data_IF_444548340060
#
_entry.id   IF_444548340060
#
_cell.length_a   1.000
_cell.length_b   1.000
_cell.length_c   1.000
_cell.angle_alpha   90.00
_cell.angle_beta   90.00
_cell.angle_gamma   90.00
#
_symmetry.space_group_name_H-M   'P 1'
#
loop_
_entity.id
_entity.type
_entity.pdbx_description
1 polymer ?
#
# COMPACT_ATOMS: atom_id res chain seq x y z
N UNK A 1 -5.68 34.30 -48.37
CA UNK A 1 -7.03 33.85 -48.14
C UNK A 1 -6.39 32.16 -48.15
N UNK A 2 -6.30 31.86 -46.97
CA UNK A 2 -6.32 29.85 -46.42
C UNK A 2 -7.90 29.50 -46.10
N UNK A 3 -7.96 28.56 -47.14
CA UNK A 3 -9.51 27.68 -47.10
C UNK A 3 -9.17 26.98 -45.81
N UNK A 4 -9.08 27.15 -44.38
CA UNK A 4 -9.74 26.27 -43.46
C UNK A 4 -10.62 24.94 -43.74
N UNK A 5 -10.28 23.88 -44.07
CA UNK A 5 -11.11 23.48 -44.40
C UNK A 5 -12.12 23.01 -43.39
N UNK A 6 -13.51 23.40 -43.54
CA UNK A 6 -14.69 23.20 -42.58
C UNK A 6 -14.85 21.39 -41.96
N UNK A 7 -14.23 20.68 -42.75
CA UNK A 7 -14.49 19.24 -42.47
C UNK A 7 -13.97 18.74 -41.01
N UNK A 8 -12.66 19.58 -40.95
CA UNK A 8 -11.81 19.06 -39.88
C UNK A 8 -12.25 19.79 -38.20
N UNK A 9 -13.20 20.26 -38.36
CA UNK A 9 -13.79 20.95 -37.04
C UNK A 9 -14.92 20.24 -36.87
N UNK A 10 -15.82 19.32 -37.99
CA UNK A 10 -16.81 18.87 -37.45
C UNK A 10 -16.49 17.18 -36.97
N UNK A 11 -15.12 16.83 -37.52
CA UNK A 11 -14.78 15.67 -36.83
C UNK A 11 -14.37 15.87 -35.75
N UNK A 12 -13.65 16.51 -35.12
CA UNK A 12 -13.39 17.00 -33.97
C UNK A 12 -14.64 17.13 -32.64
N UNK A 13 -15.68 17.34 -33.39
CA UNK A 13 -16.81 17.38 -32.84
C UNK A 13 -17.62 16.25 -32.41
N UNK A 14 -17.58 15.34 -33.16
CA UNK A 14 -18.12 13.92 -33.17
C UNK A 14 -17.29 12.98 -32.63
N UNK A 15 -16.03 13.16 -31.82
CA UNK A 15 -15.56 12.32 -31.15
C UNK A 15 -15.31 12.79 -29.67
N UNK A 16 -16.34 13.50 -29.11
CA UNK A 16 -16.56 13.80 -27.85
C UNK A 16 -17.74 13.24 -27.72
N UNK A 17 -18.88 12.80 -27.77
CA UNK A 17 -19.98 12.84 -27.88
C UNK A 17 -20.61 11.12 -26.92
N UNK A 18 -19.78 10.24 -27.08
CA UNK A 18 -20.09 9.09 -26.17
C UNK A 18 -19.17 8.20 -25.17
N UNK A 19 -18.10 9.83 -24.21
CA UNK A 19 -18.12 9.23 -22.64
C UNK A 19 -19.97 9.46 -22.04
N UNK A 20 -21.02 8.60 -22.52
CA UNK A 20 -21.92 8.50 -21.38
C UNK A 20 -21.23 7.49 -20.38
N UNK A 21 -21.36 9.15 -19.18
CA UNK A 21 -21.41 8.17 -17.41
C UNK A 21 -21.21 6.72 -17.52
N UNK A 22 -20.32 6.13 -17.81
CA UNK A 22 -19.78 5.14 -16.82
C UNK A 22 -19.74 5.56 -15.11
N UNK A 23 -21.34 5.62 -14.99
CA UNK A 23 -20.68 5.59 -13.28
C UNK A 23 -19.60 4.70 -12.88
N UNK A 24 -18.54 5.80 -12.12
CA UNK A 24 -17.44 5.07 -11.85
C UNK A 24 -17.83 3.63 -11.41
N UNK A 25 -17.28 2.71 -11.62
CA UNK A 25 -17.34 1.16 -10.60
C UNK A 25 -16.74 2.03 -8.72
N UNK A 26 -17.58 1.93 -7.92
CA UNK A 26 -17.07 2.40 -6.31
C UNK A 26 -15.91 1.34 -6.14
N UNK A 27 -14.56 2.46 -5.40
CA UNK A 27 -13.67 1.59 -5.19
C UNK A 27 -13.65 0.30 -4.43
N UNK A 28 -13.19 -0.86 -5.22
CA UNK A 28 -12.93 -2.19 -5.14
C UNK A 28 -13.26 -2.57 -3.67
N UNK A 29 -12.74 -1.46 -2.67
CA UNK A 29 -12.63 -1.34 -1.13
C UNK A 29 -13.40 -1.55 -0.28
N UNK A 30 -15.09 -1.23 -0.73
CA UNK A 30 -16.42 -0.86 -0.45
C UNK A 30 -17.16 -2.89 -0.96
N UNK A 31 -16.88 -3.20 -1.43
CA UNK A 31 -17.54 -4.40 -2.08
C UNK A 31 -16.48 -5.42 -1.06
N UNK A 32 -15.54 -5.92 -0.96
CA UNK A 32 -14.73 -6.71 0.07
C UNK A 32 -15.39 -6.98 1.35
N UNK A 33 -15.48 -8.58 1.31
CA UNK A 33 -15.78 -8.80 3.25
C UNK A 33 -14.76 -8.83 3.80
N UNK A 34 -14.56 -9.82 4.73
CA UNK A 34 -13.88 -9.71 5.64
C UNK A 34 -12.18 -10.26 4.81
N UNK A 35 -11.09 -9.86 4.48
CA UNK A 35 -10.15 -10.73 4.53
C UNK A 35 -9.83 -11.72 4.63
N UNK A 36 -9.93 -13.03 4.19
CA UNK A 36 -9.04 -14.10 4.72
C UNK A 36 -7.52 -14.09 4.00
N UNK A 37 -6.82 -15.06 4.89
CA UNK A 37 -5.31 -15.19 4.44
C UNK A 37 -4.64 -16.57 4.19
N UNK A 38 -4.26 -17.17 2.79
CA UNK A 38 -3.14 -17.74 2.21
C UNK A 38 -1.79 -17.81 3.03
N UNK A 39 -1.51 -18.73 2.85
CA UNK A 39 0.08 -18.84 3.60
C UNK A 39 0.75 -20.24 2.19
N UNK A 40 2.69 -19.56 2.34
CA UNK A 40 2.65 -20.65 1.90
C UNK A 40 4.46 -20.23 2.53
N UNK A 41 5.54 -21.30 2.26
CA UNK A 41 6.86 -21.19 2.18
C UNK A 41 7.55 -20.24 0.73
N UNK A 42 8.16 -19.38 1.48
CA UNK A 42 9.06 -19.18 -0.22
C UNK A 42 10.06 -20.18 -0.54
N UNK A 43 10.00 -19.87 -2.20
CA UNK A 43 10.08 -21.12 -2.95
C UNK A 43 11.95 -20.84 -2.90
N UNK A 44 13.02 -21.86 -2.10
CA UNK A 44 14.35 -21.57 -3.05
C UNK A 44 13.90 -21.43 -4.46
N UNK A 45 14.89 -21.18 -4.73
CA UNK A 45 15.13 -20.56 -6.31
C UNK A 45 15.75 -21.52 -6.93
N UNK A 46 15.59 -22.29 -8.24
CA UNK A 46 15.97 -23.37 -8.66
C UNK A 46 17.77 -22.86 -9.15
N UNK A 47 18.84 -23.89 -8.95
CA UNK A 47 20.15 -23.88 -10.15
C UNK A 47 21.00 -22.07 -9.41
N UNK A 48 21.51 -22.00 -10.74
CA UNK A 48 22.42 -20.76 -10.27
C UNK A 48 22.07 -19.73 -10.16
N UNK A 49 20.38 -19.28 -10.24
CA UNK A 49 20.20 -18.22 -9.58
C UNK A 49 20.67 -17.48 -8.42
N UNK A 50 20.53 -18.55 -7.14
CA UNK A 50 21.14 -17.84 -6.28
C UNK A 50 22.60 -17.49 -6.19
N UNK A 51 23.42 -17.91 -7.20
CA UNK A 51 24.58 -17.58 -7.17
C UNK A 51 25.14 -16.46 -7.73
N UNK A 52 24.03 -15.75 -8.94
CA UNK A 52 23.69 -15.00 -9.62
C UNK A 52 23.74 -13.70 -9.04
N UNK A 53 22.59 -13.90 -7.61
CA UNK A 53 22.02 -12.70 -6.99
C UNK A 53 22.94 -12.55 -5.62
N UNK A 54 23.75 -13.47 -5.38
CA UNK A 54 24.95 -13.74 -4.50
C UNK A 54 25.63 -12.40 -5.22
N UNK A 55 26.06 -12.86 -6.30
CA UNK A 55 27.29 -12.01 -7.25
C UNK A 55 26.66 -10.39 -7.36
N UNK A 56 25.43 -10.47 -7.63
CA UNK A 56 25.07 -9.29 -7.87
C UNK A 56 24.70 -8.43 -6.71
N UNK A 57 24.53 -9.25 -5.18
CA UNK A 57 24.60 -8.23 -4.15
C UNK A 57 25.74 -8.18 -3.98
N UNK A 58 27.13 -8.63 -4.12
CA UNK A 58 28.49 -8.28 -3.58
C UNK A 58 28.72 -7.17 -4.69
N UNK A 59 28.97 -7.25 -5.91
CA UNK A 59 29.25 -6.46 -6.94
C UNK A 59 28.40 -4.94 -6.52
N UNK A 60 27.14 -5.07 -5.79
CA UNK A 60 26.10 -4.16 -5.52
C UNK A 60 26.73 -3.46 -3.96
N UNK A 61 27.09 -3.88 -2.96
CA UNK A 61 27.86 -3.71 -1.86
C UNK A 61 28.82 -3.02 -2.15
N UNK A 62 29.62 -2.81 -2.90
CA UNK A 62 31.17 -2.45 -3.08
C UNK A 62 30.98 -1.26 -4.13
N UNK A 63 29.45 -1.25 -4.37
CA UNK A 63 29.14 -0.04 -5.24
C UNK A 63 29.89 0.49 -7.16
N UNK A 64 30.23 -1.24 -7.55
CA UNK A 64 30.79 -0.95 -8.87
C UNK A 64 29.43 -1.34 -9.73
N UNK A 65 29.76 0.13 -10.11
CA UNK A 65 28.65 -0.07 -11.38
C UNK A 65 28.90 -1.07 -12.89
N UNK A 66 29.92 -1.07 -12.62
CA UNK A 66 30.18 -2.44 -13.66
C UNK A 66 29.28 -3.69 -13.46
N UNK A 67 27.91 -2.95 -13.68
CA UNK A 67 27.08 -4.56 -13.94
C UNK A 67 27.44 -5.29 -15.04
N UNK A 68 28.15 -6.32 -13.96
CA UNK A 68 28.54 -7.96 -14.58
C UNK A 68 26.97 -8.13 -15.48
N UNK A 69 27.12 -8.56 -16.66
CA UNK A 69 26.01 -8.55 -17.61
C UNK A 69 25.09 -9.49 -16.74
N UNK A 70 24.70 -10.26 -15.94
CA UNK A 70 23.80 -10.62 -15.01
C UNK A 70 22.75 -10.21 -14.41
N UNK A 71 23.25 -8.95 -14.10
CA UNK A 71 22.94 -8.59 -12.62
C UNK A 71 21.90 -7.28 -13.29
N UNK A 72 21.38 -7.64 -14.67
CA UNK A 72 20.51 -6.64 -14.83
C UNK A 72 18.82 -6.52 -13.89
N UNK A 73 18.19 -5.27 -14.24
CA UNK A 73 16.50 -5.33 -13.55
C UNK A 73 16.03 -6.48 -13.41
N UNK A 74 16.43 -6.43 -14.58
CA UNK A 74 15.25 -8.14 -15.25
C UNK A 74 15.41 -9.38 -14.31
N UNK A 75 16.81 -9.70 -14.30
CA UNK A 75 17.38 -11.00 -14.19
C UNK A 75 16.57 -11.31 -12.24
N UNK A 76 17.16 -9.68 -11.65
CA UNK A 76 17.09 -8.94 -10.26
C UNK A 76 15.53 -9.84 -9.81
N UNK A 77 14.70 -8.99 -10.72
CA UNK A 77 13.31 -9.16 -10.81
C UNK A 77 12.80 -10.78 -10.96
N UNK A 78 13.12 -11.52 -11.94
CA UNK A 78 12.92 -12.61 -12.08
C UNK A 78 13.05 -13.63 -10.78
N UNK A 79 14.20 -13.27 -9.91
CA UNK A 79 14.84 -13.87 -8.78
C UNK A 79 13.86 -13.83 -7.77
N UNK A 80 13.87 -12.25 -7.21
CA UNK A 80 12.66 -11.95 -6.23
C UNK A 80 11.41 -12.83 -6.69
N UNK A 81 11.08 -12.56 -7.93
CA UNK A 81 9.73 -13.23 -8.11
C UNK A 81 9.67 -14.65 -7.82
N UNK A 82 10.51 -15.12 -8.45
CA UNK A 82 10.65 -16.89 -8.47
C UNK A 82 10.34 -16.91 -7.11
N UNK A 83 10.91 -16.90 -5.84
CA UNK A 83 10.97 -17.34 -4.43
C UNK A 83 9.76 -16.78 -4.15
N UNK A 84 9.11 -16.11 -4.63
CA UNK A 84 7.62 -16.18 -3.71
C UNK A 84 6.89 -17.56 -3.58
N UNK A 85 5.62 -17.61 -3.42
CA UNK A 85 5.10 -18.46 -3.17
C UNK A 85 3.96 -18.97 -4.03
N UNK A 86 3.88 -20.18 -5.15
CA UNK A 86 3.08 -20.01 -5.92
C UNK A 86 1.62 -19.38 -5.68
N UNK A 87 0.90 -19.81 -4.74
CA UNK A 87 -0.08 -19.47 -4.71
C UNK A 87 -0.21 -17.69 -4.17
N UNK A 88 0.48 -17.39 -3.79
CA UNK A 88 0.85 -15.55 -4.21
C UNK A 88 0.65 -15.07 -5.55
N UNK A 89 1.47 -15.90 -6.50
CA UNK A 89 0.84 -16.21 -7.68
C UNK A 89 -0.26 -15.94 -8.79
N UNK A 90 -1.12 -17.07 -7.80
CA UNK A 90 -2.07 -17.54 -8.28
C UNK A 90 -3.07 -16.12 -7.58
N UNK A 91 -2.39 -15.39 -6.53
CA UNK A 91 -3.73 -14.74 -6.16
C UNK A 91 -3.58 -13.66 -6.71
N UNK A 92 -1.84 -12.88 -7.29
CA UNK A 92 -1.98 -11.72 -8.13
C UNK A 92 -2.44 -11.98 -9.42
N UNK A 93 -2.67 -13.35 -9.97
CA UNK A 93 -3.43 -13.29 -11.48
C UNK A 93 -5.00 -13.28 -10.84
N UNK A 94 -5.52 -13.99 -10.05
CA UNK A 94 -6.63 -14.06 -9.88
C UNK A 94 -7.47 -12.80 -9.96
N UNK A 95 -6.69 -11.64 -8.84
CA UNK A 95 -7.31 -10.73 -8.20
C UNK A 95 -7.21 -9.27 -9.05
N UNK A 96 -5.75 -9.19 -10.15
CA UNK A 96 -5.15 -8.54 -10.09
C UNK A 96 -4.67 -8.53 -11.71
N UNK A 97 -4.96 -9.37 -12.16
CA UNK A 97 -5.15 -10.08 -13.49
C UNK A 97 -3.52 -10.11 -14.12
N UNK A 98 -2.64 -10.13 -13.14
CA UNK A 98 -1.29 -10.56 -13.11
C UNK A 98 -0.57 -11.65 -13.47
N UNK A 99 0.08 -12.10 -14.52
CA UNK A 99 0.79 -13.43 -15.67
C UNK A 99 2.30 -13.34 -14.68
N UNK A 100 2.81 -14.01 -14.97
CA UNK A 100 3.91 -14.64 -14.08
C UNK A 100 4.88 -13.14 -14.48
N UNK A 101 4.97 -13.75 -16.24
CA UNK A 101 5.79 -12.33 -17.02
C UNK A 101 5.36 -10.73 -16.59
N UNK A 102 4.42 -10.77 -16.45
CA UNK A 102 3.70 -9.13 -16.09
C UNK A 102 4.14 -8.97 -14.72
N UNK A 103 4.22 -10.25 -13.95
CA UNK A 103 4.71 -10.06 -12.45
C UNK A 103 6.58 -9.41 -12.19
N UNK A 104 7.18 -10.37 -13.18
CA UNK A 104 8.55 -9.73 -13.45
C UNK A 104 8.38 -8.93 -14.32
N UNK A 105 8.06 -8.15 -14.83
CA UNK A 105 8.17 -6.92 -15.68
C UNK A 105 7.49 -5.47 -15.15
N UNK A 106 6.43 -5.90 -13.78
CA UNK A 106 6.27 -4.39 -13.02
C UNK A 106 7.25 -4.32 -11.82
N UNK A 107 8.00 -5.77 -10.97
CA UNK A 107 9.10 -5.70 -10.17
C UNK A 107 10.79 -4.92 -10.94
N UNK A 108 10.93 -5.56 -12.53
CA UNK A 108 11.83 -4.83 -12.65
C UNK A 108 11.87 -3.38 -12.97
N UNK A 109 10.65 -2.66 -13.27
CA UNK A 109 10.15 -1.48 -12.79
C UNK A 109 10.59 -1.12 -11.88
N UNK A 110 9.71 -1.86 -10.69
CA UNK A 110 10.27 -1.34 -9.03
C UNK A 110 11.64 -1.04 -9.01
N UNK A 111 12.60 -2.46 -9.46
CA UNK A 111 13.89 -2.37 -9.17
C UNK A 111 14.03 -0.77 -9.52
N UNK A 112 14.00 -0.22 -10.85
CA UNK A 112 15.07 1.10 -11.45
C UNK A 112 13.92 2.31 -10.86
N UNK A 113 13.01 2.44 -10.26
CA UNK A 113 11.82 3.60 -9.66
C UNK A 113 12.31 3.68 -8.40
N UNK A 114 13.22 2.80 -7.82
CA UNK A 114 13.34 2.88 -6.18
C UNK A 114 15.19 3.29 -6.31
N UNK A 115 15.40 3.91 -5.12
CA UNK A 115 16.83 3.89 -4.60
C UNK A 115 17.31 2.67 -4.49
N UNK A 116 18.12 2.04 -5.00
CA UNK A 116 19.41 1.31 -4.84
C UNK A 116 19.38 0.01 -3.51
N UNK A 117 20.07 1.11 -2.78
CA UNK A 117 19.97 0.80 -0.93
C UNK A 117 18.43 -0.40 -1.03
N UNK A 118 17.32 0.65 -0.98
CA UNK A 118 16.09 -0.01 -0.85
C UNK A 118 15.95 -1.80 -1.78
N UNK A 119 16.21 -1.65 -2.94
CA UNK A 119 16.15 -2.71 -4.08
C UNK A 119 17.50 -4.20 -3.64
N UNK A 120 18.18 -3.67 -3.03
CA UNK A 120 19.56 -4.40 -2.10
C UNK A 120 19.10 -5.65 -0.81
N UNK A 121 18.27 -4.15 -0.30
CA UNK A 121 17.53 -4.45 1.24
C UNK A 121 16.38 -5.93 0.54
N UNK A 122 15.66 -5.63 0.01
CA UNK A 122 14.86 -6.76 -0.20
C UNK A 122 14.80 -7.61 -0.78
N UNK A 123 15.95 -7.49 -1.72
CA UNK A 123 16.97 -8.73 -2.46
C UNK A 123 17.50 -9.45 -1.04
N UNK A 124 18.20 -8.85 -0.21
CA UNK A 124 18.79 -9.82 0.68
C UNK A 124 17.84 -10.17 1.99
N UNK A 125 16.92 -9.47 1.79
CA UNK A 125 15.63 -10.14 3.19
C UNK A 125 15.42 -11.35 2.04
N UNK A 126 15.02 -11.41 0.98
CA UNK A 126 14.31 -12.41 0.49
C UNK A 126 15.09 -14.16 0.42
N UNK A 127 16.56 -13.64 -0.19
CA UNK A 127 17.44 -14.33 -0.05
C UNK A 127 17.73 -15.34 1.23
N UNK A 128 17.47 -14.44 2.01
CA UNK A 128 18.07 -14.82 4.09
C UNK A 128 16.66 -15.40 4.44
N UNK A 129 15.39 -15.01 3.34
CA UNK A 129 14.00 -15.76 4.35
C UNK A 129 13.81 -16.74 3.56
N UNK A 130 14.13 -17.55 2.45
CA UNK A 130 13.96 -18.76 1.43
C UNK A 130 14.81 -19.52 2.00
N UNK A 131 16.32 -19.30 2.12
CA UNK A 131 17.37 -19.92 2.76
C UNK A 131 16.68 -20.66 4.23
N UNK A 132 16.46 -19.32 5.05
CA UNK A 132 15.26 -19.81 6.34
C UNK A 132 13.86 -20.79 6.28
N UNK A 133 13.54 -20.88 4.63
CA UNK A 133 12.41 -21.94 4.18
C UNK A 133 11.11 -20.57 4.98
N UNK A 134 11.02 -19.55 5.29
CA UNK A 134 10.12 -18.83 6.01
C UNK A 134 9.14 -18.94 5.45
N UNK A 135 7.82 -19.32 6.02
CA UNK A 135 6.08 -19.09 5.68
C UNK A 135 6.16 -17.60 5.94
N UNK A 136 5.19 -16.75 4.89
CA UNK A 136 4.70 -15.80 4.00
C UNK A 136 3.23 -16.07 4.25
N UNK A 137 2.29 -15.10 4.89
CA UNK A 137 1.26 -15.37 3.84
C UNK A 137 0.46 -13.88 3.72
N UNK A 138 -0.35 -14.02 2.81
CA UNK A 138 -1.10 -12.83 1.83
C UNK A 138 -2.68 -12.83 1.85
N UNK A 139 -3.38 -11.46 1.54
CA UNK A 139 -4.36 -11.27 1.88
C UNK A 139 -4.86 -12.30 0.80
N UNK A 140 -6.27 -13.18 0.82
CA UNK A 140 -6.64 -13.66 -0.66
C UNK A 140 -7.56 -12.78 -1.35
N UNK A 141 -7.80 -11.88 -0.76
CA UNK A 141 -8.65 -10.77 -2.11
C UNK A 141 -8.42 -9.09 -1.19
N UNK A 142 -7.00 -8.57 -1.39
CA UNK A 142 -6.11 -7.73 -1.27
C UNK A 142 -7.27 -6.39 -1.35
N UNK A 143 -7.26 -5.25 0.12
CA UNK A 143 -7.92 -3.93 0.08
C UNK A 143 -7.50 -3.28 -0.50
N UNK A 144 -6.44 -3.17 -1.83
CA UNK A 144 -5.69 -2.70 -2.37
C UNK A 144 -5.14 -3.40 -3.60
N UNK A 145 -5.20 -2.07 -4.77
CA UNK A 145 -4.19 -2.85 -5.90
C UNK A 145 -2.84 -2.22 -5.94
N UNK A 146 -2.08 -2.52 -6.90
CA UNK A 146 -1.15 -2.46 -7.41
C UNK A 146 -0.54 -0.61 -7.33
N UNK A 147 -1.51 -0.42 -8.06
CA UNK A 147 -1.33 1.08 -8.09
C UNK A 147 -1.97 1.83 -7.01
N UNK A 148 -1.65 1.99 -5.75
CA UNK A 148 -2.19 2.63 -4.85
C UNK A 148 -0.89 2.54 -4.12
N UNK A 149 0.11 1.91 -4.67
CA UNK A 149 1.63 2.44 -4.50
C UNK A 149 2.48 2.71 -5.64
N UNK A 150 3.71 3.64 -5.42
CA UNK A 150 4.35 4.26 -6.18
C UNK A 150 4.99 3.13 -6.88
N UNK A 151 5.00 1.99 -6.47
CA UNK A 151 6.02 0.57 -7.22
C UNK A 151 5.68 -0.61 -6.81
N UNK A 152 5.66 -1.57 -7.16
CA UNK A 152 5.22 -2.76 -7.16
C UNK A 152 6.04 -3.67 -5.71
N UNK A 153 7.08 -3.44 -5.63
CA UNK A 153 7.90 -4.02 -4.50
C UNK A 153 7.20 -3.22 -3.51
N UNK A 154 6.98 -2.18 -3.23
CA UNK A 154 5.86 -1.49 -2.17
C UNK A 154 4.93 -2.00 -2.09
N UNK A 155 3.95 -2.96 -2.97
CA UNK A 155 2.79 -3.55 -3.05
C UNK A 155 3.22 -4.86 -2.83
N UNK A 156 4.40 -5.14 -2.62
CA UNK A 156 4.89 -6.65 -2.34
C UNK A 156 5.00 -6.47 -0.73
N UNK A 157 5.19 -5.54 -0.16
CA UNK A 157 5.37 -5.33 0.80
C UNK A 157 4.20 -5.34 1.84
N UNK A 158 3.46 -4.46 1.12
CA UNK A 158 2.02 -4.75 1.70
C UNK A 158 1.48 -5.99 2.08
N UNK A 159 1.61 -6.56 0.96
CA UNK A 159 0.72 -8.04 0.59
C UNK A 159 0.91 -9.11 1.77
N UNK A 160 2.90 -8.95 2.23
CA UNK A 160 3.86 -9.77 2.70
C UNK A 160 3.56 -9.54 4.39
N UNK A 161 2.82 -10.73 4.89
CA UNK A 161 2.31 -10.24 6.48
C UNK A 161 3.04 -11.51 7.17
N UNK A 162 3.43 -11.65 8.24
CA UNK A 162 3.73 -12.66 9.32
C UNK A 162 2.33 -13.57 9.12
N UNK A 163 2.59 -15.29 9.44
CA UNK A 163 1.48 -15.86 10.05
C UNK A 163 1.00 -15.45 11.47
N UNK A 164 0.07 -15.91 11.55
CA UNK A 164 -0.43 -15.56 13.04
C UNK A 164 0.10 -16.33 13.66
N UNK A 165 0.50 -15.83 14.83
CA UNK A 165 1.12 -16.48 16.42
C UNK A 165 -0.22 -16.35 16.93
N UNK A 166 -0.78 -17.62 17.62
CA UNK A 166 -2.13 -17.80 18.80
C UNK A 166 -1.66 -16.87 19.93
N UNK A 167 -0.21 -16.28 20.25
CA UNK A 167 0.00 -15.25 21.57
C UNK A 167 -0.08 -14.18 20.99
N UNK A 168 -0.22 -13.63 19.45
CA UNK A 168 -0.92 -12.36 18.89
C UNK A 168 -2.41 -12.06 19.73
N UNK A 169 -3.08 -11.51 20.60
CA UNK A 169 -4.27 -11.20 20.80
C UNK A 169 -5.39 -10.14 19.89
N UNK A 170 -3.97 -9.43 19.23
CA UNK A 170 -4.15 -8.39 18.16
C UNK A 170 -4.50 -9.39 16.81
N UNK A 171 -5.59 -9.88 16.51
CA UNK A 171 -5.78 -10.36 15.04
C UNK A 171 -5.50 -9.45 13.90
N UNK A 172 -4.60 -8.79 14.43
CA UNK A 172 -3.84 -7.46 13.43
C UNK A 172 -2.83 -8.60 12.64
N UNK A 173 -2.87 -9.11 11.10
CA UNK A 173 -1.04 -9.43 10.58
C UNK A 173 -0.43 -8.13 10.64
N UNK A 174 0.60 -8.65 11.64
CA UNK A 174 2.16 -7.73 11.27
C UNK A 174 3.04 -7.80 10.25
N UNK A 175 3.35 -6.74 9.58
CA UNK A 175 4.04 -6.81 8.66
C UNK A 175 5.92 -7.28 9.10
N UNK A 176 6.67 -7.94 7.95
CA UNK A 176 8.21 -7.72 7.84
C UNK A 176 8.60 -6.45 8.21
N UNK A 177 9.03 -6.41 9.26
CA UNK A 177 10.13 -4.71 10.26
C UNK A 177 11.58 -4.63 8.52
N UNK A 178 11.91 -6.05 8.40
CA UNK A 178 13.01 -5.72 7.62
C UNK A 178 12.81 -5.71 6.71
N UNK A 179 11.97 -6.24 5.93
CA UNK A 179 11.50 -6.09 4.29
C UNK A 179 10.85 -4.43 4.56
N UNK A 180 12.12 -3.63 3.19
CA UNK A 180 11.34 -2.17 3.20
C UNK A 180 10.08 -2.08 2.67
N UNK A 181 9.34 -0.94 3.57
CA UNK A 181 8.51 -0.21 2.97
C UNK A 181 8.27 0.20 1.23
N UNK A 182 7.45 0.06 0.53
CA UNK A 182 7.15 0.99 -0.56
C UNK A 182 6.00 2.39 -0.35
N UNK A 183 5.94 3.29 -0.72
CA UNK A 183 5.96 4.08 -0.75
C UNK A 183 3.70 4.59 -1.31
N UNK A 184 3.25 4.83 -0.75
CA UNK A 184 1.92 5.19 -1.24
C UNK A 184 1.71 5.89 -2.44
N UNK A 185 0.81 5.65 -3.68
CA UNK A 185 0.85 6.83 -4.38
C UNK A 185 0.22 7.97 -4.42
N UNK A 186 0.89 9.54 -4.17
CA UNK A 186 0.44 10.28 -3.94
C UNK A 186 -1.14 11.14 -4.06
N UNK A 187 -0.79 10.72 -5.77
CA UNK A 187 -2.09 10.90 -6.52
C UNK A 187 -3.24 10.35 -6.48
N UNK A 188 -3.38 9.88 -5.08
CA UNK A 188 -4.67 8.63 -4.84
C UNK A 188 -5.35 8.65 -3.67
N UNK A 189 -7.09 8.61 -4.08
CA UNK A 189 -7.36 8.29 -2.84
C UNK A 189 -7.28 6.74 -2.35
N UNK A 190 -6.71 6.65 -0.81
CA UNK A 190 -6.46 5.48 0.09
C UNK A 190 -7.80 5.30 0.74
N UNK A 191 -8.39 4.61 1.02
CA UNK A 191 -9.77 3.93 1.65
C UNK A 191 -9.35 3.32 2.70
N UNK A 192 -9.91 3.17 3.81
CA UNK A 192 -9.75 1.84 5.07
C UNK A 192 -11.29 2.10 5.30
N UNK A 193 -11.14 0.92 5.31
CA UNK A 193 -12.98 -0.28 5.42
C UNK A 193 -12.86 -1.36 6.24
N UNK A 194 -14.10 -2.13 5.93
CA UNK A 194 -14.19 -3.21 6.65
C UNK A 194 -13.40 -4.30 6.53
N UNK A 195 -13.22 -3.83 5.22
CA UNK A 195 -12.34 -5.40 4.35
C UNK A 195 -11.15 -4.86 4.96
N UNK A 196 -10.42 -3.81 5.26
CA UNK A 196 -8.94 -3.54 5.79
C UNK A 196 -8.59 -4.61 7.40
N UNK A 197 -8.96 -4.62 8.26
CA UNK A 197 -8.82 -5.31 9.21
C UNK A 197 -10.31 -5.45 10.38
N UNK A 198 -9.95 -6.47 11.07
CA UNK A 198 -11.32 -6.32 11.56
C UNK A 198 -11.57 -5.72 12.78
N UNK A 199 -12.57 -4.84 12.66
CA UNK A 199 -13.08 -3.77 12.96
C UNK A 199 -13.38 -3.72 14.62
N UNK A 200 -13.85 -4.94 14.79
CA UNK A 200 -14.11 -5.38 16.38
C UNK A 200 -12.91 -5.66 16.77
N UNK A 201 -11.92 -6.19 16.15
CA UNK A 201 -10.34 -6.56 17.06
C UNK A 201 -10.10 -4.80 17.45
N UNK A 202 -10.14 -4.30 16.00
CA UNK A 202 -9.44 -2.53 16.64
C UNK A 202 -10.14 -1.80 17.40
N UNK A 203 -11.21 -1.87 17.18
CA UNK A 203 -12.42 -1.19 18.30
C UNK A 203 -11.77 -1.68 20.08
N UNK A 204 -11.59 -3.04 19.93
CA UNK A 204 -11.37 -3.56 21.50
C UNK A 204 -9.82 -3.00 21.80
N UNK A 205 -8.95 -2.43 20.90
CA UNK A 205 -7.77 -2.12 21.45
C UNK A 205 -7.06 -0.57 21.18
N UNK A 206 -8.69 0.58 21.16
CA UNK A 206 -8.92 1.63 21.18
C UNK A 206 -8.64 2.39 22.59
N UNK A 207 -8.85 1.67 23.49
CA UNK A 207 -7.82 2.22 25.15
C UNK A 207 -6.06 2.47 24.88
N UNK A 208 -5.87 1.61 23.91
CA UNK A 208 -4.38 1.82 23.94
C UNK A 208 -3.66 2.88 22.94
N UNK A 209 -5.08 3.74 22.51
CA UNK A 209 -4.41 5.05 21.23
C UNK A 209 -5.16 6.24 22.04
N UNK A 210 -6.21 5.89 22.76
CA UNK A 210 -7.25 6.86 23.38
C UNK A 210 -8.26 6.37 24.78
N UNK A 211 -7.97 6.69 25.69
CA UNK A 211 -7.93 6.73 26.58
C UNK A 211 -9.02 7.90 27.72
N UNK A 212 -9.86 7.68 28.77
CA UNK A 212 -10.56 8.57 29.01
C UNK A 212 -10.24 8.46 30.44
N UNK A 213 -9.41 9.39 31.43
CA UNK A 213 -9.37 9.18 32.69
C UNK A 213 -10.91 9.82 33.32
N UNK A 214 -10.30 9.95 34.57
CA UNK A 214 -11.29 10.07 35.95
C UNK A 214 -12.24 11.19 35.88
N UNK A 215 -11.59 12.17 34.70
CA UNK A 215 -12.37 13.53 34.51
C UNK A 215 -12.68 13.14 33.27
N UNK A 216 -13.15 12.31 32.48
CA UNK A 216 -13.59 12.47 31.03
C UNK A 216 -13.10 13.07 30.19
N UNK A 217 -11.56 13.96 30.78
CA UNK A 217 -10.57 14.26 29.35
C UNK A 217 -10.10 13.19 28.59
N UNK A 218 -9.72 13.00 27.05
CA UNK A 218 -9.14 12.33 26.37
C UNK A 218 -7.32 12.50 26.70
N UNK A 219 -6.76 11.36 26.73
CA UNK A 219 -5.39 11.09 27.10
C UNK A 219 -5.31 10.07 25.70
N UNK A 220 -4.29 10.36 25.02
CA UNK A 220 -3.58 9.79 24.00
C UNK A 220 -2.26 9.40 24.30
N UNK A 221 -2.28 8.15 22.97
CA UNK A 221 -0.93 7.61 22.99
C UNK A 221 0.05 8.27 22.50
N UNK A 222 1.56 8.69 22.58
CA UNK A 222 2.46 9.66 22.09
C UNK A 222 2.27 9.09 20.84
N UNK A 223 2.56 10.26 19.92
CA UNK A 223 2.74 10.45 18.57
C UNK A 223 3.82 9.43 17.84
N UNK A 224 5.13 9.11 18.43
CA UNK A 224 5.97 7.68 18.32
C UNK A 224 5.26 6.45 18.60
N UNK A 225 4.72 6.59 19.90
CA UNK A 225 4.57 5.14 20.12
C UNK A 225 3.48 4.39 19.16
N UNK A 226 2.73 5.49 18.78
CA UNK A 226 1.09 5.19 17.50
C UNK A 226 2.04 5.02 16.21
N UNK A 227 3.14 5.59 15.80
CA UNK A 227 3.59 4.99 14.76
C UNK A 227 4.78 3.77 14.85
N UNK A 228 4.89 3.60 15.96
CA UNK A 228 5.90 2.59 16.25
C UNK A 228 5.08 1.03 16.12
N UNK A 229 3.62 1.11 16.81
CA UNK A 229 2.73 0.46 16.73
C UNK A 229 2.11 0.20 15.31
N UNK A 230 1.90 1.27 14.52
CA UNK A 230 0.89 1.19 13.19
C UNK A 230 2.39 0.90 12.38
N UNK A 231 3.56 1.08 11.89
CA UNK A 231 4.14 0.59 11.34
C UNK A 231 4.50 -0.89 11.71
N UNK A 232 4.10 -1.09 12.59
CA UNK A 232 3.97 -2.99 12.54
C UNK A 232 2.86 -3.49 11.69
N UNK A 233 1.91 -2.81 11.77
CA UNK A 233 0.62 -3.21 10.92
C UNK A 233 1.64 -3.73 9.62
N UNK A 234 0.33 -5.14 8.87
CA UNK A 234 0.51 -5.19 7.48
C UNK A 234 -0.08 -4.84 6.23
N UNK A 235 -0.21 -4.76 5.36
CA UNK A 235 -1.53 -4.31 4.26
C UNK A 235 -1.27 -2.53 4.15
N UNK A 236 -1.65 -2.38 3.52
CA UNK A 236 -1.88 -0.84 3.05
C UNK A 236 -2.17 0.35 4.15
N UNK A 237 -3.31 -0.82 4.66
CA UNK A 237 -3.79 0.43 6.61
C UNK A 237 -2.59 0.68 7.55
N UNK A 238 -1.28 0.02 7.51
CA UNK A 238 -0.23 0.03 8.51
C UNK A 238 0.41 1.21 8.31
N UNK A 239 0.63 1.48 6.55
CA UNK A 239 1.73 2.39 5.64
C UNK A 239 0.38 3.51 6.12
N UNK A 240 -0.92 3.93 5.84
CA UNK A 240 -1.79 4.52 5.86
C UNK A 240 -2.09 5.63 6.92
N UNK A 241 -2.40 4.84 7.92
CA UNK A 241 -2.43 5.03 9.19
C UNK A 241 -0.87 5.67 9.70
N UNK A 242 0.01 5.10 9.38
CA UNK A 242 1.68 5.40 9.61
C UNK A 242 1.81 6.80 8.87
N UNK A 243 2.02 7.18 7.92
CA UNK A 243 1.90 7.92 7.41
C UNK A 243 0.89 9.61 7.53
N UNK A 244 -0.50 8.98 8.02
CA UNK A 244 -1.47 10.14 8.51
C UNK A 244 -0.83 10.41 9.69
N UNK A 245 -0.18 9.51 10.67
CA UNK A 245 0.58 10.07 11.99
C UNK A 245 1.40 11.27 12.11
N UNK A 246 1.19 12.62 11.87
CA UNK A 246 1.99 13.81 12.05
C UNK A 246 1.88 14.56 12.79
N UNK A 247 3.19 15.59 13.25
CA UNK A 247 2.72 16.59 14.19
C UNK A 247 1.90 17.62 13.62
N UNK A 248 2.44 17.95 12.63
CA UNK A 248 1.20 18.99 11.90
C UNK A 248 0.91 18.34 10.40
N UNK A 249 -0.09 19.54 9.94
CA UNK A 249 -0.74 19.02 8.78
C UNK A 249 -0.95 20.00 7.96
N UNK A 250 -0.93 20.16 6.56
CA UNK A 250 -1.14 21.39 5.20
C UNK A 250 -2.36 20.58 4.63
N UNK A 251 -2.77 22.07 4.05
CA UNK A 251 -3.96 21.50 2.98
C UNK A 251 -3.77 20.83 2.05
N UNK A 252 -3.21 19.89 1.34
CA UNK A 252 -2.49 19.66 -0.13
C UNK A 252 -3.73 19.75 -1.13
N UNK A 253 -5.02 19.51 -1.07
CA UNK A 253 -5.80 19.70 -2.03
C UNK A 253 -6.25 21.17 -2.63
N UNK A 254 -6.32 21.11 -3.33
CA UNK A 254 -6.49 22.49 -4.12
C UNK A 254 -7.79 23.13 -4.36
N UNK A 255 -8.89 22.40 -3.89
CA UNK A 255 -9.97 23.49 -3.45
C UNK A 255 -10.21 23.59 -1.87
N UNK A 256 -9.22 23.53 -0.92
CA UNK A 256 -9.24 23.90 0.41
C UNK A 256 -9.81 22.85 1.44
N UNK A 257 -9.61 22.83 2.76
CA UNK A 257 -9.78 22.19 3.39
C UNK A 257 -10.94 22.83 4.33
N UNK A 258 -11.09 22.37 5.23
CA UNK A 258 -12.04 22.60 6.29
C UNK A 258 -11.42 22.49 7.74
N UNK A 259 -11.98 22.54 8.91
CA UNK A 259 -10.80 22.42 10.23
C UNK A 259 -12.01 21.97 10.63
N UNK A 260 -12.93 21.17 10.75
CA UNK A 260 -13.84 20.09 10.92
C UNK A 260 -14.15 18.89 10.53
N UNK A 261 -14.23 17.78 10.41
CA UNK A 261 -14.24 16.98 9.96
C UNK A 261 -16.09 16.66 9.40
N UNK A 262 -16.33 16.47 7.62
CA UNK A 262 -17.78 16.48 6.93
C UNK A 262 -17.27 16.09 5.94
N UNK A 263 -18.43 14.86 5.91
CA UNK A 263 -18.42 13.61 4.31
C UNK A 263 -18.28 14.12 3.19
N UNK A 264 -17.69 14.20 2.07
CA UNK A 264 -17.39 14.52 1.15
C UNK A 264 -16.45 16.21 0.83
N UNK A 265 -15.28 16.46 2.21
CA UNK A 265 -15.13 17.99 2.51
C UNK A 265 -13.63 16.82 2.74
N UNK A 266 -12.40 17.69 2.57
CA UNK A 266 -10.77 17.82 2.78
C UNK A 266 -11.10 18.06 4.21
N UNK A 267 -10.67 17.26 4.92
CA UNK A 267 -10.71 17.83 6.46
C UNK A 267 -8.66 17.67 6.25
N UNK A 268 -8.63 18.71 7.25
CA UNK A 268 -7.16 19.24 7.48
C UNK A 268 -7.23 19.24 8.96
N UNK A 269 -6.55 18.24 9.96
CA UNK A 269 -6.10 17.66 11.08
C UNK A 269 -4.95 19.05 11.57
N UNK A 270 -5.78 19.11 12.86
CA UNK A 270 -4.33 20.29 13.80
C UNK A 270 -3.19 19.58 14.41
N UNK A 271 -3.81 18.25 14.87
CA UNK A 271 -2.52 17.00 14.77
C UNK A 271 -2.95 15.84 14.73
N UNK A 272 -2.01 15.03 15.39
CA UNK A 272 -2.18 13.24 15.30
C UNK A 272 -3.48 13.10 16.63
N UNK A 273 -3.60 13.38 17.22
CA UNK A 273 -5.08 13.26 18.10
C UNK A 273 -6.38 13.58 17.19
N UNK A 274 -6.63 14.27 16.18
CA UNK A 274 -7.92 14.41 15.45
C UNK A 274 -7.61 13.48 14.28
N UNK A 275 -6.63 12.94 13.90
CA UNK A 275 -6.57 11.83 12.79
C UNK A 275 -7.43 10.56 13.29
N UNK A 276 -6.27 10.46 14.76
CA UNK A 276 -6.70 8.99 15.88
C UNK A 276 -8.34 9.17 16.12
N UNK A 277 -8.77 10.10 16.26
CA UNK A 277 -10.15 10.44 16.71
C UNK A 277 -11.47 9.98 15.40
N UNK A 278 -11.14 10.75 13.80
CA UNK A 278 -11.92 10.22 13.02
C UNK A 278 -11.51 9.21 12.42
N UNK A 279 -10.48 8.56 13.07
CA UNK A 279 -10.06 7.49 12.74
C UNK A 279 -11.07 6.15 13.36
N UNK A 280 -10.64 6.14 14.92
CA UNK A 280 -11.69 5.57 15.50
C UNK A 280 -12.88 5.74 15.55
N UNK A 281 -14.05 7.38 14.93
CA UNK A 281 -15.26 7.22 15.11
C UNK A 281 -15.67 6.56 13.97
N UNK A 282 -14.49 6.10 12.36
CA UNK A 282 -14.64 5.74 11.49
C UNK A 282 -14.46 4.28 11.58
N UNK A 283 -14.08 3.51 12.91
CA UNK A 283 -14.30 2.24 12.96
C UNK A 283 -15.16 2.37 13.62
N UNK A 284 -15.79 2.63 14.85
CA UNK A 284 -16.82 2.07 15.52
C UNK A 284 -18.21 2.28 14.53
N UNK A 285 -18.39 3.32 14.00
CA UNK A 285 -19.53 3.89 12.66
C UNK A 285 -19.32 2.75 11.79
N UNK A 286 -18.52 1.89 11.44
CA UNK A 286 -18.40 1.32 9.99
C UNK A 286 -18.52 1.76 9.08
N UNK A 287 -17.66 3.18 8.73
CA UNK A 287 -17.83 3.88 7.67
C UNK A 287 -15.92 4.12 7.13
N UNK A 288 -16.26 4.43 5.75
CA UNK A 288 -15.01 4.57 5.32
C UNK A 288 -14.39 5.80 5.18
N UNK A 289 -13.15 5.57 5.66
CA UNK A 289 -12.09 6.92 5.73
C UNK A 289 -11.10 7.02 4.39
N UNK A 290 -11.34 8.30 4.02
CA UNK A 290 -10.70 8.46 2.59
C UNK A 290 -9.62 8.88 3.12
N UNK A 291 -8.08 8.83 2.69
CA UNK A 291 -6.66 9.62 3.04
C UNK A 291 -5.86 9.85 1.10
N UNK A 292 -5.41 11.09 1.16
CA UNK A 292 -5.16 11.62 0.22
C UNK A 292 -3.66 11.89 0.71
N UNK A 293 -3.00 12.13 -0.43
CA UNK A 293 -1.19 12.30 -0.19
C UNK A 293 -0.87 14.21 -1.16
N UNK A 294 -2.22 14.57 -1.77
CA UNK A 294 -1.90 15.26 -2.58
C UNK A 294 -3.13 15.61 -2.82
N UNK A 295 -3.41 16.30 -4.76
CA UNK A 295 -4.51 16.66 -4.82
C UNK A 295 -4.87 15.27 -5.39
N UNK A 296 -6.27 15.25 -5.98
CA UNK A 296 -7.21 14.27 -6.55
C UNK A 296 -8.34 15.17 -7.43
N UNK A 297 -8.41 14.66 -8.45
CA UNK A 297 -9.54 15.17 -9.08
C UNK A 297 -11.23 14.41 -9.02
N UNK A 298 -11.43 13.87 -8.32
CA UNK A 298 -12.65 13.35 -7.99
C UNK A 298 -13.04 13.30 -6.47
N UNK A 299 -13.11 14.23 -5.64
CA UNK A 299 -13.56 13.84 -4.51
C UNK A 299 -13.75 13.06 -3.80
N UNK A 300 -13.37 12.28 -2.99
CA UNK A 300 -14.20 11.20 -2.17
C UNK A 300 -15.51 11.82 -1.68
N UNK A 301 -16.76 11.21 -1.57
CA UNK A 301 -17.93 11.10 -1.19
C UNK A 301 -17.98 11.00 1.11
N UNK A 302 -16.52 10.06 1.39
CA UNK A 302 -16.82 10.36 2.85
C UNK A 302 -16.03 11.16 3.33
N UNK A 303 -15.80 10.52 5.15
CA UNK A 303 -14.97 10.87 5.96
C UNK A 303 -13.39 10.90 5.18
N UNK A 304 -12.89 12.19 5.15
CA UNK A 304 -12.02 12.37 4.30
C UNK A 304 -10.39 13.33 4.73
N UNK A 305 -9.52 12.89 4.94
CA UNK A 305 -8.24 13.71 5.58
C UNK A 305 -7.74 13.86 4.10
N UNK A 306 -7.20 15.28 4.27
CA UNK A 306 -5.83 15.25 3.07
C UNK A 306 -4.72 15.51 3.68
N UNK A 307 -3.47 14.90 3.43
CA UNK A 307 -2.33 14.88 3.92
C UNK A 307 -1.33 15.47 2.89
#
# INVERSE_FOLDING_TARGET
MRRISLFAFILHLLSVKDLTDAKPAGPRIMTTHKITYSCGTLRHPDGLHFSILTDCLTDWSRNRRSFNRLCTPSEVAKIMTGVLPAGLHRMLWREYKLDNVTIVNEMARSVKAVAYSITLRRAIWLRHMTKKRRTVCWPDSPDFTPEDFEEFGGTLAALLVQPVVPSNKTCIRRRYKTFPPGYLAPNRIHYIYKATYDFKTVWSMHENWRSYGIIGLPSYASLQSLRDELDGWGGRVGRLLMAAMRSTYECTYHKGCVDEPRMGKAYQPEDYRNVVDLWLQSVSNNSPLALTFGDVETPPNTLWVSL
#
